data_IF_663708873709
#
_entry.id   IF_663708873709
#
_cell.length_a   1.000
_cell.length_b   1.000
_cell.length_c   1.000
_cell.angle_alpha   90.00
_cell.angle_beta   90.00
_cell.angle_gamma   90.00
#
_symmetry.space_group_name_H-M   'P 1'
#
loop_
_entity.id
_entity.type
_entity.pdbx_description
1 polymer ?
#
# COMPACT_ATOMS: atom_id res chain seq x y z
N UNK A 1 -48.28 24.14 -34.63
CA UNK A 1 -49.30 25.57 -33.32
C UNK A 1 -47.86 25.65 -32.30
N UNK A 2 -47.76 27.12 -32.76
CA UNK A 2 -46.69 28.44 -32.34
C UNK A 2 -45.77 27.39 -31.51
N UNK A 3 -44.56 27.99 -32.14
CA UNK A 3 -43.22 28.11 -31.57
C UNK A 3 -43.44 29.20 -29.96
N UNK A 4 -43.22 28.20 -28.87
CA UNK A 4 -43.42 29.16 -27.53
C UNK A 4 -42.08 29.97 -27.65
N UNK A 5 -42.55 31.18 -27.97
CA UNK A 5 -41.52 31.64 -27.80
C UNK A 5 -41.17 32.28 -26.31
N UNK A 6 -40.10 32.19 -25.64
CA UNK A 6 -40.12 32.55 -23.93
C UNK A 6 -40.38 33.74 -23.57
N UNK A 7 -41.45 34.51 -22.61
CA UNK A 7 -41.98 35.65 -22.12
C UNK A 7 -40.55 36.41 -21.81
N UNK A 8 -39.42 36.28 -22.06
CA UNK A 8 -38.19 37.11 -21.88
C UNK A 8 -36.74 36.71 -22.57
N UNK A 9 -35.86 37.70 -22.35
CA UNK A 9 -34.76 37.64 -23.39
C UNK A 9 -33.98 36.93 -22.64
N UNK A 10 -32.48 36.58 -23.90
CA UNK A 10 -31.44 35.71 -23.42
C UNK A 10 -30.27 36.62 -22.24
N UNK A 11 -30.90 37.72 -21.62
CA UNK A 11 -30.24 38.24 -20.58
C UNK A 11 -31.27 38.22 -19.09
N UNK A 12 -32.40 37.42 -19.07
CA UNK A 12 -33.26 37.19 -17.99
C UNK A 12 -32.53 37.04 -16.41
N UNK A 13 -32.97 37.97 -15.61
CA UNK A 13 -32.59 37.17 -14.30
C UNK A 13 -33.77 37.68 -13.52
N UNK A 14 -35.15 37.34 -13.51
CA UNK A 14 -35.83 37.33 -12.83
C UNK A 14 -35.81 36.42 -12.08
N UNK A 15 -36.21 36.58 -10.82
CA UNK A 15 -36.54 35.63 -9.62
C UNK A 15 -37.54 34.74 -9.74
N UNK A 16 -38.91 35.37 -10.15
CA UNK A 16 -39.91 34.22 -10.20
C UNK A 16 -39.75 33.43 -11.42
N UNK A 17 -39.07 33.68 -12.22
CA UNK A 17 -38.87 32.85 -13.48
C UNK A 17 -37.52 31.57 -12.65
N UNK A 18 -37.14 32.05 -12.20
CA UNK A 18 -35.74 31.39 -11.69
C UNK A 18 -36.53 30.11 -10.29
N UNK A 19 -37.42 30.66 -8.97
CA UNK A 19 -38.16 29.95 -8.80
C UNK A 19 -38.94 28.86 -9.21
N UNK A 20 -39.72 29.52 -10.79
CA UNK A 20 -40.69 28.20 -11.07
C UNK A 20 -39.60 27.17 -12.11
N UNK A 21 -38.54 27.52 -12.23
CA UNK A 21 -37.50 26.62 -12.89
C UNK A 21 -36.89 25.30 -11.47
N UNK A 22 -36.81 25.76 -11.21
CA UNK A 22 -36.36 25.39 -9.46
C UNK A 22 -37.66 24.75 -9.02
N UNK A 23 -38.68 24.72 -8.80
CA UNK A 23 -39.99 24.13 -8.65
C UNK A 23 -40.10 23.00 -10.04
N UNK A 24 -40.56 23.63 -10.88
CA UNK A 24 -40.27 22.34 -12.01
C UNK A 24 -39.36 21.07 -11.84
N UNK A 25 -38.14 21.41 -11.71
CA UNK A 25 -37.17 20.31 -11.31
C UNK A 25 -37.23 19.70 -10.47
N UNK A 26 -37.81 20.30 -9.27
CA UNK A 26 -37.88 19.89 -8.14
C UNK A 26 -38.88 18.37 -8.34
N UNK A 27 -39.88 18.82 -9.22
CA UNK A 27 -40.97 18.25 -8.77
C UNK A 27 -41.50 17.07 -9.94
N UNK A 28 -41.16 17.50 -11.48
CA UNK A 28 -41.34 17.27 -12.53
C UNK A 28 -40.47 15.95 -13.30
N UNK A 29 -40.72 15.27 -14.06
CA UNK A 29 -40.66 14.51 -14.56
C UNK A 29 -39.11 14.68 -15.79
N UNK A 30 -38.57 13.96 -16.49
CA UNK A 30 -37.51 14.36 -17.11
C UNK A 30 -37.90 14.60 -18.50
N UNK A 31 -39.05 14.39 -19.30
CA UNK A 31 -39.31 15.14 -20.01
C UNK A 31 -40.12 16.17 -19.94
N UNK A 32 -41.04 16.59 -19.11
CA UNK A 32 -41.73 17.91 -18.56
C UNK A 32 -40.72 18.60 -18.19
N UNK A 33 -39.44 18.62 -17.54
CA UNK A 33 -38.52 19.41 -17.26
C UNK A 33 -37.97 19.88 -17.97
N UNK A 34 -37.51 19.14 -19.07
CA UNK A 34 -36.61 19.54 -20.65
C UNK A 34 -37.56 20.34 -21.16
N UNK A 35 -38.81 19.98 -21.67
CA UNK A 35 -39.63 20.36 -22.36
C UNK A 35 -40.06 21.93 -21.34
N UNK A 36 -40.52 22.75 -20.44
CA UNK A 36 -40.51 23.41 -19.69
C UNK A 36 -38.97 24.49 -19.59
N UNK A 37 -37.89 24.01 -19.73
CA UNK A 37 -36.55 24.77 -19.83
C UNK A 37 -36.49 24.90 -20.80
N UNK A 38 -37.01 24.26 -22.00
CA UNK A 38 -37.05 24.49 -23.53
C UNK A 38 -37.73 25.93 -23.89
N UNK A 39 -38.87 25.95 -23.39
CA UNK A 39 -40.12 27.04 -23.40
C UNK A 39 -40.08 28.34 -22.67
N UNK A 40 -39.90 28.12 -21.35
CA UNK A 40 -40.68 29.24 -20.51
C UNK A 40 -39.14 30.18 -20.45
N UNK A 41 -38.15 29.90 -20.39
CA UNK A 41 -36.98 31.26 -20.29
C UNK A 41 -36.03 30.89 -20.98
N UNK A 42 -35.75 32.07 -21.44
CA UNK A 42 -34.47 31.92 -22.61
C UNK A 42 -32.74 31.48 -21.99
N UNK A 43 -33.12 31.70 -20.59
CA UNK A 43 -31.92 31.37 -19.85
C UNK A 43 -32.30 30.79 -18.64
N UNK A 44 -33.18 29.74 -18.49
CA UNK A 44 -33.30 28.63 -17.63
C UNK A 44 -32.42 28.07 -17.43
N UNK A 45 -31.63 27.54 -18.12
CA UNK A 45 -30.18 26.59 -17.85
C UNK A 45 -29.17 27.55 -16.71
N UNK A 46 -29.44 28.77 -16.80
CA UNK A 46 -28.18 29.49 -16.49
C UNK A 46 -28.85 30.49 -14.87
N UNK A 47 -30.10 30.84 -14.68
CA UNK A 47 -31.13 31.76 -13.93
C UNK A 47 -30.59 31.33 -12.37
N UNK A 48 -30.18 31.83 -11.66
CA UNK A 48 -30.28 31.28 -10.59
C UNK A 48 -31.14 32.27 -9.34
N UNK A 49 -30.97 31.62 -8.10
CA UNK A 49 -32.04 32.03 -7.08
C UNK A 49 -31.27 32.97 -6.05
N UNK A 50 -32.75 32.92 -5.10
CA UNK A 50 -31.24 34.16 -3.91
C UNK A 50 -30.34 33.59 -3.78
N UNK A 51 -30.45 31.81 -3.01
CA UNK A 51 -28.87 31.40 -2.77
C UNK A 51 -27.86 31.32 -4.04
N UNK A 52 -28.14 31.66 -5.31
CA UNK A 52 -27.03 31.25 -6.30
C UNK A 52 -27.54 29.76 -7.18
N UNK A 53 -28.41 29.04 -6.86
CA UNK A 53 -28.84 28.08 -6.92
C UNK A 53 -29.11 27.95 -8.86
N UNK A 54 -28.82 27.38 -9.82
CA UNK A 54 -29.42 27.23 -10.67
C UNK A 54 -29.86 25.63 -11.12
N UNK A 55 -30.38 25.45 -12.01
CA UNK A 55 -31.39 24.17 -12.62
C UNK A 55 -30.13 22.91 -12.06
N UNK A 56 -28.76 22.89 -12.68
CA UNK A 56 -27.99 21.73 -12.31
C UNK A 56 -27.56 21.07 -10.85
N UNK A 57 -27.89 22.80 -10.22
CA UNK A 57 -27.69 22.16 -8.14
C UNK A 57 -28.98 21.46 -8.40
N UNK A 58 -29.89 21.79 -8.80
CA UNK A 58 -31.46 21.50 -8.76
C UNK A 58 -31.38 20.05 -8.72
N UNK A 59 -30.89 19.97 -10.20
CA UNK A 59 -31.05 18.69 -11.09
C UNK A 59 -30.10 17.55 -10.08
N UNK A 60 -28.93 17.81 -9.62
CA UNK A 60 -27.62 17.38 -9.02
C UNK A 60 -28.62 16.75 -7.80
N UNK A 61 -29.16 17.74 -6.36
CA UNK A 61 -29.81 17.53 -5.31
C UNK A 61 -31.03 16.88 -5.96
N UNK A 62 -32.42 15.97 -6.58
CA UNK A 62 -32.80 15.68 -7.15
C UNK A 62 -32.89 13.97 -7.87
N UNK A 63 -31.31 13.86 -8.10
CA UNK A 63 -31.19 12.54 -8.42
C UNK A 63 -31.48 12.45 -10.21
N UNK A 64 -31.13 13.58 -11.04
CA UNK A 64 -32.03 14.04 -11.83
C UNK A 64 -31.38 13.77 -13.02
N UNK A 65 -30.20 12.65 -13.23
CA UNK A 65 -29.33 12.06 -14.16
C UNK A 65 -29.73 12.52 -15.58
N UNK A 66 -30.63 12.50 -16.20
CA UNK A 66 -30.63 12.88 -17.67
C UNK A 66 -31.19 13.64 -17.95
N UNK A 67 -31.39 14.83 -16.95
CA UNK A 67 -31.64 16.05 -16.91
C UNK A 67 -30.17 16.87 -17.14
N UNK A 68 -29.12 16.20 -16.27
CA UNK A 68 -28.03 16.53 -16.13
C UNK A 68 -27.59 16.22 -17.12
N UNK A 69 -27.24 14.91 -17.67
CA UNK A 69 -26.37 14.51 -19.33
C UNK A 69 -26.93 15.85 -20.61
N UNK A 70 -28.55 16.27 -20.69
CA UNK A 70 -29.10 16.95 -21.27
C UNK A 70 -28.48 18.34 -21.32
N UNK A 71 -28.35 18.71 -19.86
CA UNK A 71 -27.83 20.09 -19.70
C UNK A 71 -26.38 19.88 -19.83
N UNK A 72 -25.59 19.19 -19.43
CA UNK A 72 -23.94 19.25 -19.94
C UNK A 72 -23.61 19.29 -21.39
N UNK A 73 -24.76 18.34 -22.64
CA UNK A 73 -24.68 19.04 -23.72
C UNK A 73 -25.59 20.18 -24.63
N UNK A 74 -25.77 20.53 -23.73
CA UNK A 74 -26.39 22.08 -24.18
C UNK A 74 -25.75 22.91 -24.10
N UNK A 75 -25.56 23.93 -24.67
CA UNK A 75 -24.09 25.02 -25.14
C UNK A 75 -24.24 26.07 -24.12
N UNK A 76 -23.43 26.95 -23.57
CA UNK A 76 -23.52 28.12 -22.75
C UNK A 76 -23.76 27.20 -20.84
N UNK A 77 -24.27 26.41 -20.41
CA UNK A 77 -24.13 25.55 -18.95
C UNK A 77 -23.09 25.85 -18.44
N UNK A 78 -22.44 26.59 -17.39
CA UNK A 78 -21.13 25.94 -16.58
C UNK A 78 -21.48 24.43 -15.37
N UNK A 79 -20.83 23.35 -15.93
CA UNK A 79 -21.08 22.54 -14.52
C UNK A 79 -20.42 22.88 -13.82
N UNK A 80 -19.30 23.90 -13.59
CA UNK A 80 -18.52 24.01 -12.35
C UNK A 80 -19.45 25.66 -11.62
N UNK A 81 -20.47 25.78 -11.45
CA UNK A 81 -21.00 26.93 -11.32
C UNK A 81 -21.06 26.54 -9.71
N UNK A 82 -20.62 27.44 -8.89
CA UNK A 82 -20.82 27.33 -7.46
C UNK A 82 -22.35 28.15 -6.77
N UNK A 83 -23.14 27.53 -5.94
CA UNK A 83 -24.14 28.41 -5.45
C UNK A 83 -23.23 29.20 -4.55
N UNK A 84 -24.40 30.38 -4.08
CA UNK A 84 -23.66 31.47 -3.22
C UNK A 84 -23.66 31.31 -1.65
N UNK A 85 -24.51 30.15 -1.40
CA UNK A 85 -24.68 29.46 0.14
C UNK A 85 -23.28 29.30 0.89
N UNK A 86 -22.92 27.77 0.35
CA UNK A 86 -21.86 27.22 0.60
C UNK A 86 -20.50 27.26 -0.61
N UNK A 87 -20.72 27.57 -1.68
CA UNK A 87 -19.93 27.38 -2.97
C UNK A 87 -19.91 26.09 -3.51
N UNK A 88 -20.73 25.36 -3.31
CA UNK A 88 -20.90 24.00 -3.65
C UNK A 88 -20.80 23.91 -5.10
N UNK A 89 -20.80 23.09 -5.68
CA UNK A 89 -21.19 22.57 -6.69
C UNK A 89 -22.14 21.70 -7.32
N UNK A 90 -22.76 21.57 -8.72
CA UNK A 90 -23.51 20.15 -8.95
C UNK A 90 -22.91 18.94 -8.23
N UNK A 91 -21.71 18.59 -8.28
CA UNK A 91 -21.08 17.67 -7.71
C UNK A 91 -20.84 17.33 -6.39
N UNK A 92 -20.41 18.34 -5.83
CA UNK A 92 -21.08 18.18 -4.28
C UNK A 92 -21.88 18.16 -3.41
N UNK A 93 -23.18 18.72 -4.40
CA UNK A 93 -24.75 18.14 -4.38
C UNK A 93 -25.13 16.39 -4.22
N UNK A 94 -24.43 15.96 -5.65
CA UNK A 94 -25.01 14.86 -6.33
C UNK A 94 -24.29 14.43 -5.17
N UNK A 95 -22.72 14.14 -4.37
CA UNK A 95 -22.32 13.15 -3.44
C UNK A 95 -23.11 13.10 -1.84
N UNK A 96 -23.41 14.34 -1.81
CA UNK A 96 -24.15 15.01 -0.05
C UNK A 96 -25.27 14.56 0.17
N UNK A 97 -25.87 14.09 -1.28
CA UNK A 97 -27.20 13.28 -1.31
C UNK A 97 -27.43 11.87 -1.81
N UNK A 98 -26.70 11.70 -1.89
CA UNK A 98 -26.02 10.07 -2.31
C UNK A 98 -26.45 9.67 -3.67
N UNK A 99 -26.39 10.68 -4.61
CA UNK A 99 -26.77 10.78 -5.88
C UNK A 99 -25.82 9.66 -6.98
N UNK A 100 -25.23 8.53 -6.62
CA UNK A 100 -24.28 8.38 -7.64
C UNK A 100 -24.43 8.29 -8.70
N UNK A 101 -25.44 8.16 -9.75
CA UNK A 101 -25.38 7.98 -11.30
C UNK A 101 -25.28 9.43 -11.31
N UNK A 102 -25.50 10.39 -11.18
CA UNK A 102 -25.64 12.33 -11.30
C UNK A 102 -23.94 12.31 -10.86
N UNK A 103 -23.19 12.28 -9.83
CA UNK A 103 -21.67 11.76 -9.56
C UNK A 103 -21.38 11.34 -10.76
N UNK A 104 -21.24 10.20 -11.36
CA UNK A 104 -20.84 9.53 -12.58
C UNK A 104 -20.67 10.37 -13.94
N UNK A 105 -22.39 10.98 -14.24
CA UNK A 105 -22.04 11.78 -15.47
C UNK A 105 -22.19 12.80 -14.91
N UNK A 106 -21.58 13.47 -13.96
CA UNK A 106 -20.75 15.12 -13.89
C UNK A 106 -19.26 14.34 -14.54
N UNK A 107 -18.89 13.66 -13.89
CA UNK A 107 -17.39 12.97 -13.86
C UNK A 107 -17.32 12.99 -15.42
N UNK A 108 -17.91 12.36 -16.30
CA UNK A 108 -17.66 11.84 -17.62
C UNK A 108 -18.24 13.37 -17.90
N UNK A 109 -18.59 14.05 -17.88
CA UNK A 109 -18.19 15.46 -18.86
C UNK A 109 -17.33 16.43 -18.26
N UNK A 110 -16.57 15.76 -17.54
CA UNK A 110 -15.05 16.64 -17.05
C UNK A 110 -15.15 17.48 -15.64
N UNK A 111 -15.84 17.18 -14.90
CA UNK A 111 -16.21 17.91 -13.42
C UNK A 111 -15.18 17.32 -12.37
N UNK A 112 -14.43 18.22 -12.12
CA UNK A 112 -13.03 17.88 -11.27
C UNK A 112 -13.53 17.55 -9.70
N UNK A 113 -13.74 16.37 -9.23
CA UNK A 113 -13.69 16.17 -7.83
C UNK A 113 -12.89 16.99 -6.69
N UNK A 114 -12.04 17.50 -7.28
CA UNK A 114 -11.22 18.61 -5.90
C UNK A 114 -11.19 19.74 -5.90
N UNK A 115 -12.57 20.40 -6.62
CA UNK A 115 -12.80 22.02 -6.27
C UNK A 115 -13.56 21.83 -5.28
N UNK A 116 -12.93 22.74 -4.76
CA UNK A 116 -12.90 23.09 -3.11
C UNK A 116 -14.47 24.27 -2.78
N UNK A 117 -14.82 23.81 -2.00
CA UNK A 117 -16.10 25.15 -1.59
C UNK A 117 -15.09 26.06 -0.96
N UNK A 118 -16.34 27.21 -0.11
CA UNK A 118 -15.80 28.05 0.67
C UNK A 118 -15.47 27.83 2.10
N UNK A 119 -15.44 26.31 2.55
CA UNK A 119 -15.02 25.67 3.55
C UNK A 119 -13.15 25.18 3.26
N UNK A 120 -13.30 24.88 2.09
CA UNK A 120 -11.90 24.37 1.35
C UNK A 120 -11.95 22.90 1.16
N UNK A 121 -13.36 22.20 1.15
CA UNK A 121 -13.86 21.12 1.49
C UNK A 121 -13.51 20.97 -0.41
N UNK A 122 -13.59 19.67 -0.86
CA UNK A 122 -13.89 19.21 -2.40
C UNK A 122 -15.23 18.14 -1.96
N UNK A 123 -15.60 18.14 -3.34
CA UNK A 123 -16.70 17.11 -3.54
C UNK A 123 -16.43 15.35 -2.74
N UNK A 124 -14.75 15.32 -3.00
CA UNK A 124 -14.65 14.11 -1.75
C UNK A 124 -14.28 13.94 -0.93
N UNK A 125 -13.87 15.21 -0.20
CA UNK A 125 -13.83 15.02 1.14
C UNK A 125 -15.41 15.20 1.91
N UNK A 126 -16.04 15.78 1.45
CA UNK A 126 -17.43 15.26 1.71
C UNK A 126 -18.29 14.29 1.58
N UNK A 127 -17.27 13.20 0.70
CA UNK A 127 -17.74 12.07 0.60
C UNK A 127 -17.09 10.93 2.04
N UNK A 128 -15.91 11.57 2.49
CA UNK A 128 -15.12 11.10 3.52
C UNK A 128 -15.72 11.70 4.92
N UNK A 129 -17.05 12.52 4.71
CA UNK A 129 -17.43 13.19 6.09
C UNK A 129 -18.18 12.55 7.32
N UNK A 130 -18.76 11.34 6.41
CA UNK A 130 -19.33 10.49 7.76
C UNK A 130 -18.77 9.28 7.70
N UNK A 131 -17.22 9.45 7.73
CA UNK A 131 -16.37 8.49 8.35
C UNK A 131 -15.79 8.80 10.02
N UNK A 132 -15.83 7.64 10.76
CA UNK A 132 -15.87 8.02 12.29
C UNK A 132 -14.40 8.69 12.23
N UNK A 133 -14.01 9.94 12.88
CA UNK A 133 -12.85 10.67 13.12
C UNK A 133 -11.81 9.49 13.63
N UNK A 134 -12.00 8.77 13.98
CA UNK A 134 -10.83 7.81 14.46
C UNK A 134 -11.71 6.27 14.21
N UNK A 135 -11.17 5.48 13.07
CA UNK A 135 -11.27 4.10 12.97
C UNK A 135 -10.40 3.10 13.83
N UNK A 136 -10.88 2.66 14.69
CA UNK A 136 -10.31 1.96 15.90
C UNK A 136 -10.45 0.62 15.05
N UNK A 137 -9.38 -0.23 14.52
CA UNK A 137 -9.22 -1.69 13.74
C UNK A 137 -8.77 -2.56 14.66
N UNK A 138 -9.47 -3.90 15.08
CA UNK A 138 -8.69 -4.72 16.08
C UNK A 138 -8.49 -5.61 15.28
N UNK A 139 -7.20 -6.40 16.03
CA UNK A 139 -6.62 -7.65 14.83
C UNK A 139 -7.65 -8.86 14.88
N UNK A 140 -8.91 -8.74 15.69
CA UNK A 140 -9.76 -9.59 15.23
C UNK A 140 -10.76 -9.11 13.98
N UNK A 141 -10.93 -8.04 13.56
CA UNK A 141 -11.80 -7.25 12.77
C UNK A 141 -11.46 -8.11 11.34
N UNK A 142 -12.73 -8.73 10.79
CA UNK A 142 -12.33 -9.42 9.60
C UNK A 142 -11.88 -8.23 8.41
N UNK A 143 -10.83 -8.95 8.03
CA UNK A 143 -10.19 -8.19 6.71
C UNK A 143 -10.53 -9.03 5.18
N UNK A 144 -10.23 -7.79 4.47
CA UNK A 144 -10.48 -8.01 2.81
C UNK A 144 -9.13 -7.95 2.03
N UNK A 145 -8.69 -8.45 1.28
CA UNK A 145 -7.79 -8.20 0.85
C UNK A 145 -7.52 -8.07 -1.10
N UNK A 146 -7.37 -6.61 -1.17
CA UNK A 146 -6.77 -5.82 -2.29
C UNK A 146 -5.56 -5.72 -2.63
N UNK A 147 -5.24 -6.54 -3.87
CA UNK A 147 -4.09 -6.83 -4.67
C UNK A 147 -4.60 -5.72 -6.63
N UNK A 148 -3.63 -4.69 -6.68
CA UNK A 148 -3.27 -4.22 -7.76
C UNK A 148 -2.15 -4.20 -8.26
N UNK A 149 -1.79 -3.35 -9.25
CA UNK A 149 -0.82 -3.50 -10.28
C UNK A 149 0.01 -4.57 -11.43
N UNK A 150 1.12 -4.39 -11.58
CA UNK A 150 1.75 -5.35 -13.19
C UNK A 150 1.21 -6.86 -12.13
N UNK A 151 0.63 -7.43 -13.50
CA UNK A 151 0.48 -8.83 -13.11
C UNK A 151 0.98 -9.90 -13.73
N UNK A 152 2.42 -9.80 -14.35
CA UNK A 152 3.64 -10.45 -15.60
C UNK A 152 3.61 -11.31 -15.38
N UNK A 153 4.01 -11.61 -13.68
CA UNK A 153 4.14 -12.63 -12.51
C UNK A 153 3.77 -13.74 -11.93
N UNK A 154 2.09 -13.76 -11.86
CA UNK A 154 0.89 -13.74 -11.40
C UNK A 154 0.76 -14.04 -9.95
N UNK A 155 1.19 -12.80 -9.27
CA UNK A 155 1.14 -12.36 -7.84
C UNK A 155 -0.10 -12.13 -7.51
N UNK A 156 -0.98 -11.66 -8.11
CA UNK A 156 -2.13 -10.42 -7.95
C UNK A 156 -3.15 -11.46 -7.03
N UNK A 157 -3.26 -12.58 -7.42
CA UNK A 157 -4.04 -13.65 -7.28
C UNK A 157 -5.83 -14.04 -7.45
N UNK A 158 -5.75 -13.26 -9.05
CA UNK A 158 -7.06 -12.98 -9.40
C UNK A 158 -7.05 -13.82 -10.53
N UNK A 159 -6.52 -15.23 -10.44
CA UNK A 159 -7.10 -16.26 -12.02
C UNK A 159 -6.50 -15.84 -12.88
N UNK A 160 -5.95 -14.29 -13.38
CA UNK A 160 -5.84 -14.19 -14.67
C UNK A 160 -3.96 -13.29 -14.71
N UNK A 161 -3.71 -13.31 -15.86
CA UNK A 161 -2.47 -12.59 -16.29
C UNK A 161 -2.66 -11.09 -16.39
N UNK A 162 -4.06 -10.64 -16.27
CA UNK A 162 -4.08 -8.93 -16.43
C UNK A 162 -3.58 -8.26 -15.59
N UNK A 163 -2.91 -6.76 -15.56
CA UNK A 163 -2.79 -6.19 -14.47
C UNK A 163 -4.23 -5.42 -13.75
N UNK A 164 -4.10 -4.71 -12.50
CA UNK A 164 -5.22 -4.05 -12.14
C UNK A 164 -4.80 -2.95 -11.89
N UNK A 165 -5.42 -1.79 -12.41
CA UNK A 165 -5.44 -0.52 -12.61
C UNK A 165 -5.66 0.35 -11.17
N UNK A 166 -6.42 -0.27 -10.50
CA UNK A 166 -6.86 -0.20 -9.16
C UNK A 166 -7.22 -1.38 -8.26
N UNK A 167 -7.10 -1.11 -7.30
CA UNK A 167 -7.28 -2.48 -5.90
C UNK A 167 -8.34 -2.97 -6.10
N UNK A 168 -8.25 -4.21 -5.96
CA UNK A 168 -9.27 -5.15 -6.39
C UNK A 168 -9.23 -6.51 -5.56
N UNK A 169 -10.73 -6.94 -5.52
CA UNK A 169 -10.53 -7.49 -4.02
C UNK A 169 -10.38 -9.11 -4.34
N UNK A 170 -9.76 -9.76 -4.14
CA UNK A 170 -8.92 -10.88 -3.52
C UNK A 170 -9.94 -12.12 -3.26
N UNK A 171 -11.76 -12.23 -4.08
CA UNK A 171 -12.48 -12.64 -3.66
C UNK A 171 -12.17 -14.38 -3.33
N UNK A 172 -11.49 -15.12 -3.64
CA UNK A 172 -11.28 -16.28 -3.06
C UNK A 172 -11.32 -16.14 -1.46
N UNK A 173 -10.83 -15.18 -0.53
CA UNK A 173 -10.64 -15.10 0.81
C UNK A 173 -12.04 -14.72 1.08
N UNK A 174 -13.19 -13.44 0.77
CA UNK A 174 -14.13 -14.07 1.40
C UNK A 174 -15.37 -14.79 0.82
N UNK A 175 -15.31 -15.35 0.05
CA UNK A 175 -16.47 -16.31 -0.66
C UNK A 175 -16.05 -17.66 0.59
N UNK A 176 -14.59 -17.62 1.24
CA UNK A 176 -14.30 -19.23 1.76
C UNK A 176 -14.40 -18.68 3.54
N UNK A 177 -14.82 -17.83 3.90
CA UNK A 177 -14.57 -16.74 5.24
C UNK A 177 -13.27 -16.72 5.37
N UNK A 178 -12.07 -16.52 5.11
CA UNK A 178 -10.80 -16.21 5.45
C UNK A 178 -10.37 -14.84 5.54
N UNK A 179 -10.03 -14.47 6.85
CA UNK A 179 -9.40 -13.56 7.07
C UNK A 179 -8.26 -13.06 6.98
N UNK A 180 -7.43 -12.37 6.11
CA UNK A 180 -6.21 -12.17 6.16
C UNK A 180 -5.36 -11.51 7.28
N UNK A 181 -4.68 -11.52 7.82
CA UNK A 181 -3.97 -10.69 8.94
C UNK A 181 -2.33 -10.16 8.15
N UNK A 182 -1.50 -10.62 7.75
CA UNK A 182 -0.62 -10.67 6.81
C UNK A 182 -0.50 -10.93 5.21
N UNK A 183 -0.23 -9.74 4.45
CA UNK A 183 0.25 -10.27 2.84
C UNK A 183 2.14 -10.06 2.33
N UNK A 184 2.69 -10.71 1.73
CA UNK A 184 3.96 -10.81 1.45
C UNK A 184 3.66 -10.30 -0.04
N UNK A 185 4.05 -8.96 -0.34
CA UNK A 185 4.47 -9.44 -2.25
C UNK A 185 5.45 -9.93 -2.84
N UNK A 186 6.30 -10.51 -3.44
CA UNK A 186 7.78 -10.32 -4.00
C UNK A 186 7.33 -10.49 -5.41
N UNK A 187 8.61 -10.49 -6.20
CA UNK A 187 8.47 -9.99 -7.81
C UNK A 187 7.94 -11.29 -8.33
N UNK A 188 8.23 -12.58 -8.04
CA UNK A 188 7.32 -13.90 -8.07
C UNK A 188 6.46 -14.41 -7.82
N UNK A 189 6.12 -14.13 -6.63
CA UNK A 189 5.20 -14.97 -5.74
C UNK A 189 4.52 -13.92 -4.50
N UNK A 190 3.31 -14.45 -4.18
CA UNK A 190 2.68 -13.49 -2.87
C UNK A 190 1.95 -14.22 -2.11
N UNK A 191 2.22 -14.12 -0.76
CA UNK A 191 2.25 -14.99 0.37
C UNK A 191 1.23 -14.15 1.63
N UNK A 192 0.33 -15.04 1.93
CA UNK A 192 -0.79 -14.48 2.57
C UNK A 192 -0.95 -15.62 3.88
N UNK A 193 -1.08 -14.69 4.99
CA UNK A 193 -1.02 -15.44 6.07
C UNK A 193 -2.70 -14.90 6.95
N UNK A 194 -3.40 -15.88 7.15
CA UNK A 194 -4.76 -15.99 7.77
C UNK A 194 -4.98 -15.34 9.36
N UNK A 195 -6.03 -15.21 9.64
CA UNK A 195 -5.95 -15.17 10.92
C UNK A 195 -6.26 -16.61 11.69
N UNK A 196 -6.56 -17.59 11.36
CA UNK A 196 -6.54 -18.88 11.99
C UNK A 196 -5.07 -19.62 11.82
N UNK A 197 -3.92 -19.01 11.40
CA UNK A 197 -2.73 -19.06 11.04
C UNK A 197 -2.36 -20.32 10.04
N UNK A 198 -3.30 -20.05 8.92
CA UNK A 198 -3.36 -20.75 7.38
C UNK A 198 -2.40 -19.57 6.72
N UNK A 199 -1.37 -20.40 5.86
CA UNK A 199 -1.12 -19.80 4.91
C UNK A 199 -1.32 -20.04 3.44
N UNK A 200 -1.08 -19.50 2.60
CA UNK A 200 -1.71 -19.51 1.20
C UNK A 200 -0.79 -18.67 0.13
N UNK A 201 -0.59 -19.13 -0.64
CA UNK A 201 0.48 -18.50 -1.84
C UNK A 201 0.33 -18.94 -3.46
N UNK A 202 0.63 -17.64 -4.14
CA UNK A 202 0.41 -17.35 -5.40
C UNK A 202 1.58 -17.06 -5.95
N UNK A 203 1.35 -17.15 -7.33
CA UNK A 203 2.57 -16.78 -8.61
C UNK A 203 3.62 -18.16 -9.19
N UNK A 204 4.88 -17.83 -9.67
CA UNK A 204 5.61 -18.73 -9.69
C UNK A 204 6.02 -19.61 -9.11
N UNK A 205 5.87 -20.73 -9.59
CA UNK A 205 6.38 -22.32 -8.60
C UNK A 205 7.61 -22.49 -8.63
N UNK A 206 8.51 -22.02 -9.34
CA UNK A 206 9.88 -22.38 -9.98
C UNK A 206 10.92 -22.24 -8.68
N UNK A 207 11.25 -23.28 -8.30
CA UNK A 207 11.89 -23.58 -7.16
C UNK A 207 12.05 -24.32 -6.21
N UNK A 208 10.17 -24.27 -6.51
CA UNK A 208 9.38 -24.72 -4.80
C UNK A 208 8.67 -23.48 -4.27
N UNK A 209 9.19 -22.23 -4.41
CA UNK A 209 9.16 -21.10 -3.22
C UNK A 209 7.68 -20.96 -3.45
N UNK A 210 5.86 -21.66 -3.47
CA UNK A 210 5.25 -21.63 -3.49
C UNK A 210 4.41 -22.69 -2.20
N UNK A 211 5.75 -23.82 -2.31
CA UNK A 211 5.33 -25.33 -1.12
C UNK A 211 4.46 -25.95 -1.55
N UNK A 212 3.61 -26.13 -2.78
CA UNK A 212 2.94 -26.98 -2.80
C UNK A 212 3.30 -28.54 -3.09
N UNK A 213 4.82 -28.88 -2.97
CA UNK A 213 5.18 -30.08 -3.63
C UNK A 213 5.99 -30.00 -5.18
N UNK A 214 5.67 -29.07 -5.77
CA UNK A 214 6.35 -28.89 -7.15
C UNK A 214 6.34 -27.34 -7.25
N UNK A 215 6.58 -27.29 -8.79
CA UNK A 215 7.06 -25.87 -9.19
C UNK A 215 6.17 -25.23 -9.80
N UNK A 216 5.23 -25.68 -10.13
CA UNK A 216 3.71 -25.06 -10.94
C UNK A 216 3.43 -23.43 -10.58
N UNK A 217 2.66 -22.98 -11.40
CA UNK A 217 2.73 -21.65 -11.29
C UNK A 217 1.22 -22.00 -10.76
N UNK A 218 0.37 -21.00 -9.75
CA UNK A 218 -0.76 -20.89 -8.62
C UNK A 218 -1.13 -19.68 -9.29
N UNK A 219 -2.21 -19.43 -9.83
CA UNK A 219 -2.46 -17.98 -10.47
C UNK A 219 -3.69 -17.52 -9.15
N UNK A 220 -4.26 -18.51 -8.39
CA UNK A 220 -5.11 -17.60 -7.37
C UNK A 220 -4.52 -18.64 -6.35
N UNK A 221 -4.65 -17.63 -4.77
CA UNK A 221 -3.73 -18.33 -3.45
C UNK A 221 -4.64 -20.01 -3.09
N UNK A 222 -3.44 -20.45 -3.10
CA UNK A 222 -3.79 -21.93 -2.41
C UNK A 222 -3.29 -22.22 -1.42
N UNK A 223 -3.72 -23.20 -0.56
CA UNK A 223 -3.27 -23.20 1.08
C UNK A 223 -2.12 -24.29 0.74
N UNK A 224 -1.21 -23.84 1.60
CA UNK A 224 -0.12 -24.49 1.77
C UNK A 224 0.14 -25.62 2.86
N UNK A 225 -0.51 -27.05 2.10
CA UNK A 225 -0.91 -28.11 2.97
C UNK A 225 0.19 -28.24 3.91
N UNK A 226 1.30 -28.42 3.62
CA UNK A 226 2.48 -28.54 4.38
C UNK A 226 2.35 -28.28 6.00
N UNK A 227 1.58 -26.81 5.79
CA UNK A 227 1.46 -25.87 7.25
C UNK A 227 -0.19 -25.97 7.68
N UNK A 228 -1.09 -26.91 7.17
CA UNK A 228 -2.61 -26.31 7.67
C UNK A 228 -2.06 -27.11 9.23
N UNK A 229 -1.55 -27.87 9.30
CA UNK A 229 -1.61 -28.17 10.87
C UNK A 229 -0.52 -27.14 11.89
N UNK A 230 -0.12 -26.29 11.51
CA UNK A 230 0.75 -25.52 12.44
C UNK A 230 -0.40 -24.12 12.35
N UNK A 231 -0.05 -23.65 13.54
CA UNK A 231 -0.79 -22.29 13.73
C UNK A 231 0.48 -20.61 13.17
N UNK A 232 0.61 -20.85 12.47
CA UNK A 232 1.40 -19.33 11.97
C UNK A 232 1.03 -18.03 12.60
N UNK A 233 2.24 -17.41 12.63
CA UNK A 233 2.35 -16.19 13.57
C UNK A 233 3.05 -15.04 12.39
N UNK A 234 3.60 -15.51 11.99
CA UNK A 234 4.43 -14.52 11.11
C UNK A 234 4.92 -15.37 9.23
N UNK A 235 4.63 -14.18 8.45
CA UNK A 235 5.32 -14.76 6.96
C UNK A 235 6.18 -13.45 6.44
N UNK A 236 7.57 -14.17 6.11
CA UNK A 236 8.33 -13.27 5.32
C UNK A 236 8.95 -14.13 4.12
N UNK A 237 8.83 -13.34 3.04
CA UNK A 237 9.12 -13.85 1.37
C UNK A 237 10.29 -13.08 0.82
N UNK A 238 11.08 -13.44 -0.37
CA UNK A 238 11.55 -13.01 -0.78
C UNK A 238 12.23 -13.27 -2.49
N UNK A 239 12.68 -12.90 -3.47
CA UNK A 239 12.51 -13.39 -4.40
C UNK A 239 12.24 -14.43 -4.71
N UNK A 240 13.11 -15.88 -3.95
CA UNK A 240 13.47 -17.37 -4.53
C UNK A 240 12.59 -18.28 -3.59
N UNK A 241 12.35 -17.51 -2.05
CA UNK A 241 11.68 -18.33 -1.12
C UNK A 241 11.18 -17.56 -0.03
N UNK A 242 10.20 -18.65 0.83
CA UNK A 242 9.33 -18.23 1.62
C UNK A 242 9.98 -18.68 2.95
N UNK A 243 9.86 -18.06 4.12
CA UNK A 243 9.84 -18.45 5.47
C UNK A 243 8.70 -18.11 6.14
N UNK A 244 8.23 -18.99 7.00
CA UNK A 244 6.91 -18.75 8.19
C UNK A 244 7.46 -19.55 9.07
N UNK A 245 6.74 -18.95 10.34
CA UNK A 245 7.31 -18.45 11.95
C UNK A 245 5.99 -19.03 12.31
N UNK A 246 5.80 -20.13 13.26
CA UNK A 246 4.43 -20.53 13.93
C UNK A 246 4.60 -19.94 15.26
N UNK A 247 3.64 -19.80 16.27
CA UNK A 247 3.31 -19.13 17.11
C UNK A 247 4.16 -20.34 18.26
N UNK A 248 4.50 -21.44 18.47
CA UNK A 248 5.46 -22.27 19.12
C UNK A 248 7.22 -22.12 19.02
N UNK A 249 7.52 -20.59 17.98
CA UNK A 249 8.64 -20.29 17.52
C UNK A 249 9.78 -21.64 16.73
N UNK A 250 9.07 -22.19 15.85
CA UNK A 250 9.67 -23.44 15.18
C UNK A 250 9.16 -22.37 13.58
N UNK A 251 10.13 -22.16 12.87
CA UNK A 251 10.69 -21.59 11.61
C UNK A 251 10.60 -22.98 10.28
N UNK A 252 9.71 -22.75 9.57
CA UNK A 252 9.59 -23.53 8.40
C UNK A 252 10.05 -22.85 6.93
N UNK A 253 10.67 -23.20 6.08
CA UNK A 253 11.54 -22.71 4.60
C UNK A 253 11.08 -23.94 3.76
N UNK A 254 11.07 -23.43 2.82
CA UNK A 254 10.96 -23.68 1.10
C UNK A 254 11.07 -22.47 0.06
N UNK A 255 11.45 -23.14 -1.32
CA UNK A 255 11.75 -22.28 -2.63
C UNK A 255 13.63 -22.69 -2.27
N UNK A 256 13.98 -22.22 -3.59
CA UNK A 256 15.33 -21.83 -3.88
C UNK A 256 16.46 -22.27 -2.67
N UNK A 257 17.59 -23.06 -2.87
CA UNK A 257 18.64 -22.79 -1.76
C UNK A 257 19.78 -22.81 -2.32
N UNK A 258 20.39 -21.94 -3.86
CA UNK A 258 21.46 -21.48 -3.88
C UNK A 258 22.54 -20.74 -2.88
N UNK A 259 22.25 -20.44 -2.23
CA UNK A 259 23.29 -19.88 -1.34
C UNK A 259 22.62 -19.93 0.47
N UNK A 260 21.82 -21.38 0.50
CA UNK A 260 21.67 -21.97 2.05
C UNK A 260 20.84 -20.84 2.55
N UNK A 261 19.81 -20.05 1.57
CA UNK A 261 18.92 -19.16 2.46
C UNK A 261 18.27 -19.85 3.29
N UNK A 262 17.88 -21.11 2.80
CA UNK A 262 16.96 -22.00 4.10
C UNK A 262 17.29 -22.62 5.12
N UNK A 263 18.26 -22.84 5.22
CA UNK A 263 19.09 -22.93 6.41
C UNK A 263 18.76 -24.47 6.92
N UNK A 264 18.63 -25.06 5.79
CA UNK A 264 18.07 -26.60 6.08
C UNK A 264 19.47 -27.51 6.30
N UNK A 265 19.15 -28.69 7.13
CA UNK A 265 20.66 -29.42 7.20
C UNK A 265 20.22 -31.08 6.71
N UNK A 266 21.11 -31.90 5.91
CA UNK A 266 22.10 -31.52 4.92
C UNK A 266 21.21 -30.66 4.02
N UNK A 267 22.20 -29.76 3.17
CA UNK A 267 21.19 -28.69 2.43
C UNK A 267 20.85 -28.88 0.88
N UNK A 268 19.59 -29.04 0.66
CA UNK A 268 19.03 -29.37 -0.22
C UNK A 268 20.06 -28.19 -1.32
N UNK A 269 19.09 -28.16 -2.86
CA UNK A 269 19.27 -27.52 -3.85
C UNK A 269 17.64 -26.66 -3.71
N UNK A 270 16.78 -26.97 -3.41
CA UNK A 270 15.63 -26.38 -3.37
C UNK A 270 14.85 -27.48 -2.61
N UNK A 271 13.47 -26.65 -1.95
CA UNK A 271 12.77 -27.48 -1.38
C UNK A 271 11.24 -26.89 -1.52
N UNK A 272 10.41 -27.76 -2.09
CA UNK A 272 9.00 -27.58 -2.47
C UNK A 272 8.25 -27.60 -1.47
N UNK A 273 8.11 -28.13 -0.57
CA UNK A 273 7.45 -28.26 0.43
C UNK A 273 7.97 -27.51 1.84
N UNK A 274 7.22 -27.12 2.76
CA UNK A 274 7.54 -26.85 4.08
C UNK A 274 8.80 -27.56 4.50
N UNK A 275 9.86 -27.08 5.01
CA UNK A 275 10.56 -27.89 5.95
C UNK A 275 11.20 -26.81 7.12
N UNK A 276 10.58 -27.53 8.05
CA UNK A 276 11.64 -27.15 9.78
C UNK A 276 12.93 -26.52 9.67
N UNK A 277 13.32 -25.56 10.24
CA UNK A 277 14.73 -25.06 10.19
C UNK A 277 15.44 -25.75 11.72
N UNK A 278 16.39 -26.62 11.59
CA UNK A 278 17.03 -27.12 12.48
C UNK A 278 17.82 -26.61 13.01
N UNK A 279 18.21 -26.14 14.21
CA UNK A 279 19.39 -25.27 14.56
C UNK A 279 20.03 -25.75 15.68
N UNK A 280 21.19 -26.31 16.08
CA UNK A 280 21.25 -26.33 17.92
C UNK A 280 21.56 -24.86 18.74
N UNK A 281 21.78 -24.01 17.69
CA UNK A 281 22.14 -22.70 18.40
C UNK A 281 20.52 -22.22 18.93
N UNK A 282 19.32 -22.65 18.72
CA UNK A 282 18.13 -22.81 18.53
C UNK A 282 17.18 -23.59 19.48
N UNK A 283 17.87 -24.58 19.68
CA UNK A 283 17.56 -25.57 20.68
C UNK A 283 17.05 -24.67 22.38
N UNK A 284 16.06 -24.66 22.34
CA UNK A 284 15.49 -24.41 23.78
C UNK A 284 15.61 -22.49 23.88
N UNK A 285 15.41 -22.28 22.49
CA UNK A 285 15.29 -20.70 22.30
C UNK A 285 13.69 -20.64 21.93
N UNK A 286 13.27 -19.63 21.66
CA UNK A 286 12.18 -19.29 21.09
C UNK A 286 12.02 -18.40 20.08
N UNK A 287 11.70 -18.32 18.77
CA UNK A 287 11.99 -17.25 17.62
C UNK A 287 10.97 -16.49 17.73
N UNK A 288 11.01 -15.23 18.17
CA UNK A 288 9.75 -14.04 17.89
C UNK A 288 9.57 -13.68 16.80
N UNK A 289 10.63 -13.62 15.58
CA UNK A 289 10.82 -12.89 14.40
C UNK A 289 11.39 -13.63 13.36
N UNK A 290 10.70 -13.37 11.61
CA UNK A 290 11.76 -13.84 10.53
C UNK A 290 11.17 -12.54 10.01
N UNK A 291 12.70 -12.90 8.79
CA UNK A 291 12.53 -11.23 7.83
C UNK A 291 13.64 -12.04 6.66
N UNK A 292 13.12 -12.13 5.16
CA UNK A 292 14.01 -12.73 4.11
C UNK A 292 14.30 -11.49 3.35
N UNK A 293 15.99 -11.54 2.94
CA UNK A 293 16.40 -10.77 1.70
C UNK A 293 16.42 -11.36 1.00
N UNK A 294 16.73 -11.08 -0.62
CA UNK A 294 16.71 -12.02 -1.32
C UNK A 294 17.65 -13.10 -1.95
N UNK A 295 18.96 -13.25 -0.97
CA UNK A 295 20.18 -14.28 -0.51
C UNK A 295 20.08 -14.90 0.84
N UNK A 296 18.91 -14.01 1.40
CA UNK A 296 19.84 -14.35 3.10
C UNK A 296 18.46 -14.83 4.08
N UNK A 297 18.58 -15.28 4.91
CA UNK A 297 17.08 -15.27 6.21
C UNK A 297 17.81 -15.10 7.44
N UNK A 298 17.02 -14.38 8.01
CA UNK A 298 17.10 -13.57 9.15
C UNK A 298 16.41 -14.47 10.26
N UNK A 299 16.35 -15.21 11.42
CA UNK A 299 15.71 -15.38 12.37
C UNK A 299 15.89 -14.44 14.00
N UNK A 300 15.10 -14.01 14.93
CA UNK A 300 15.66 -13.22 15.80
C UNK A 300 14.83 -14.22 17.15
N UNK A 301 15.52 -13.82 17.88
CA UNK A 301 15.03 -13.95 19.51
C UNK A 301 14.78 -13.08 20.33
N UNK A 302 14.82 -12.94 21.94
CA UNK A 302 15.03 -11.59 22.60
C UNK A 302 16.24 -11.42 23.24
N UNK A 303 17.49 -12.21 22.81
CA UNK A 303 19.08 -12.49 22.79
C UNK A 303 19.69 -12.33 21.61
N UNK A 304 19.21 -12.55 21.02
CA UNK A 304 20.05 -12.81 19.37
C UNK A 304 19.12 -12.82 18.41
N UNK A 305 20.22 -12.21 17.44
CA UNK A 305 19.77 -12.35 15.77
C UNK A 305 20.71 -13.72 15.21
N UNK A 306 20.17 -14.11 14.11
CA UNK A 306 20.79 -15.01 13.43
C UNK A 306 20.60 -15.27 12.24
N UNK A 307 21.51 -15.52 11.07
CA UNK A 307 21.08 -14.89 9.55
C UNK A 307 21.98 -16.30 8.96
N UNK A 308 21.61 -16.31 7.83
CA UNK A 308 22.03 -17.36 7.19
C UNK A 308 21.75 -17.16 5.42
N UNK A 309 22.21 -17.75 4.98
CA UNK A 309 22.99 -17.46 3.33
C UNK A 309 23.62 -17.13 2.64
N UNK A 310 24.02 -16.21 1.85
CA UNK A 310 24.89 -15.62 0.86
C UNK A 310 25.56 -14.39 1.75
N UNK A 311 27.27 -14.60 2.12
CA UNK A 311 27.23 -13.60 3.37
C UNK A 311 28.34 -12.62 2.03
N UNK A 312 27.36 -11.50 1.35
CA UNK A 312 27.38 -10.28 1.03
C UNK A 312 28.39 -9.44 1.68
N UNK A 313 27.88 -9.18 2.77
CA UNK A 313 28.05 -8.17 3.66
C UNK A 313 26.53 -7.67 4.85
N UNK A 314 25.90 -8.61 4.32
CA UNK A 314 24.49 -7.99 5.18
C UNK A 314 24.15 -8.89 6.29
N UNK A 315 24.91 -9.99 6.14
CA UNK A 315 24.94 -11.31 7.82
C UNK A 315 25.26 -10.87 8.76
N UNK A 316 26.07 -9.68 8.68
CA UNK A 316 26.87 -9.01 10.06
C UNK A 316 28.47 -10.01 10.14
N UNK A 317 28.91 -11.07 9.56
CA UNK A 317 29.85 -11.51 9.98
C UNK A 317 31.18 -10.63 9.12
N UNK A 318 32.00 -11.04 9.71
CA UNK A 318 33.66 -10.52 8.75
C UNK A 318 33.42 -11.13 7.66
N UNK A 319 34.33 -11.07 6.49
CA UNK A 319 34.81 -11.40 5.44
C UNK A 319 36.31 -11.71 5.91
N UNK A 320 36.37 -13.59 6.43
CA UNK A 320 37.54 -13.74 7.07
C UNK A 320 38.42 -14.23 5.57
N UNK A 321 39.70 -13.74 5.62
CA UNK A 321 40.33 -14.65 4.25
C UNK A 321 40.19 -15.47 4.02
N UNK A 322 39.70 -16.50 4.79
CA UNK A 322 38.99 -17.69 4.36
C UNK A 322 37.68 -18.21 4.37
N UNK A 323 36.64 -17.10 4.99
CA UNK A 323 35.82 -16.82 5.11
C UNK A 323 34.76 -17.50 4.50
N UNK A 324 33.77 -18.14 5.13
CA UNK A 324 32.74 -18.51 4.03
C UNK A 324 31.92 -17.72 3.38
N UNK A 325 31.90 -18.02 1.73
CA UNK A 325 31.10 -17.13 1.14
C UNK A 325 29.12 -17.60 1.53
N UNK A 326 29.06 -18.35 2.10
CA UNK A 326 27.66 -18.89 2.64
C UNK A 326 27.68 -19.41 3.93
N UNK A 327 26.44 -19.25 5.43
CA UNK A 327 25.98 -19.37 5.79
C UNK A 327 24.70 -20.51 5.73
N UNK A 328 25.06 -21.87 5.86
CA UNK A 328 24.43 -22.75 5.15
C UNK A 328 23.20 -23.32 6.65
N UNK A 329 23.24 -22.76 7.99
CA UNK A 329 22.40 -23.29 8.76
C UNK A 329 22.70 -21.71 9.67
N UNK A 330 21.32 -21.60 10.64
CA UNK A 330 21.37 -20.32 11.24
C UNK A 330 22.40 -20.31 12.29
N UNK A 331 23.17 -18.89 11.61
CA UNK A 331 24.68 -18.38 12.95
C UNK A 331 24.18 -17.31 13.88
N UNK A 332 24.71 -17.04 14.72
CA UNK A 332 24.42 -15.78 15.60
C UNK A 332 25.40 -15.29 14.84
N UNK A 333 25.22 -13.62 15.28
CA UNK A 333 25.66 -12.26 14.94
C UNK A 333 26.36 -11.83 16.19
N UNK A 334 27.47 -12.16 16.31
CA UNK A 334 28.77 -12.12 17.45
C UNK A 334 28.43 -10.62 17.80
N UNK A 335 28.36 -9.46 17.05
CA UNK A 335 28.07 -8.18 17.46
C UNK A 335 27.01 -7.34 17.94
N UNK A 336 26.07 -8.32 17.60
CA UNK A 336 24.53 -8.20 18.33
C UNK A 336 24.18 -9.07 19.73
N UNK A 337 25.35 -10.16 20.06
CA UNK A 337 25.18 -10.51 21.40
C UNK A 337 25.76 -10.18 22.37
N UNK A 338 25.59 -9.19 23.56
CA UNK A 338 25.67 -8.94 24.85
C UNK A 338 24.74 -8.36 25.58
N UNK A 339 24.71 -8.86 27.34
CA UNK A 339 24.18 -8.92 28.25
C UNK A 339 22.63 -7.60 27.77
N UNK A 340 23.16 -7.00 27.29
CA UNK A 340 21.83 -5.90 27.25
C UNK A 340 21.48 -5.70 26.31
N UNK A 341 21.68 -6.43 24.79
CA UNK A 341 20.76 -6.05 24.08
C UNK A 341 19.50 -7.32 24.20
N UNK A 342 18.26 -6.32 23.60
CA UNK A 342 16.51 -7.25 24.19
C UNK A 342 15.98 -6.86 22.44
N UNK A 343 16.05 -7.77 21.58
CA UNK A 343 15.62 -7.49 20.20
C UNK A 343 14.43 -7.48 20.03
N UNK A 344 13.93 -6.18 19.22
CA UNK A 344 12.42 -6.27 18.89
C UNK A 344 12.13 -6.82 17.66
N UNK A 345 12.53 -5.78 16.74
CA UNK A 345 12.09 -6.02 15.03
C UNK A 345 13.39 -5.87 14.31
N UNK A 346 13.42 -7.03 13.12
CA UNK A 346 14.59 -7.22 12.21
C UNK A 346 13.75 -6.87 11.05
N UNK A 347 14.67 -6.38 10.08
CA UNK A 347 13.80 -6.26 8.48
C UNK A 347 15.18 -6.56 7.48
N UNK A 348 15.36 -7.27 6.50
CA UNK A 348 16.30 -7.52 5.76
C UNK A 348 15.29 -7.06 4.13
N UNK A 349 17.04 -6.68 3.55
CA UNK A 349 16.40 -6.21 2.30
C UNK A 349 17.75 -7.28 1.01
N UNK A 350 18.11 -6.81 0.07
CA UNK A 350 18.81 -7.73 -0.83
C UNK A 350 20.41 -7.46 -0.28
N UNK A 351 20.60 -6.25 0.48
CA UNK A 351 22.20 -6.02 0.94
C UNK A 351 21.91 -5.80 2.04
N UNK A 352 21.39 -5.82 2.54
CA UNK A 352 20.92 -5.16 4.37
C UNK A 352 20.29 -5.64 5.25
N UNK A 353 20.91 -5.51 6.47
CA UNK A 353 19.72 -6.42 7.69
C UNK A 353 19.56 -5.05 8.70
N UNK A 354 18.49 -4.61 9.31
CA UNK A 354 18.19 -3.69 10.28
C UNK A 354 17.75 -4.31 11.08
N UNK A 355 18.58 -4.33 12.57
CA UNK A 355 17.95 -4.95 13.30
C UNK A 355 18.03 -4.09 15.20
N UNK A 356 16.65 -4.10 15.55
CA UNK A 356 15.63 -2.86 16.72
C UNK A 356 15.99 -3.21 17.84
N UNK A 357 16.36 -2.51 18.64
CA UNK A 357 16.36 -3.58 20.27
C UNK A 357 14.83 -2.60 21.12
N UNK A 358 14.68 -3.37 22.10
CA UNK A 358 13.34 -2.85 22.79
C UNK A 358 14.27 -1.51 23.54
N UNK A 359 15.26 -0.97 23.59
CA UNK A 359 15.73 0.10 24.17
C UNK A 359 15.40 1.12 22.95
N UNK A 360 15.72 0.88 22.21
CA UNK A 360 14.88 1.80 20.40
C UNK A 360 16.55 1.76 19.62
N UNK A 361 17.62 0.97 19.99
CA UNK A 361 18.85 1.34 19.32
C UNK A 361 18.68 0.32 18.00
N UNK A 362 18.86 1.31 16.80
CA UNK A 362 18.76 1.13 15.53
C UNK A 362 20.27 0.39 15.03
N UNK A 363 20.05 -1.20 14.47
CA UNK A 363 21.99 -1.46 13.72
C UNK A 363 21.38 -1.87 12.68
N UNK A 364 22.63 -1.52 11.67
CA UNK A 364 22.56 -2.02 10.08
C UNK A 364 23.94 -2.90 10.19
N UNK A 365 23.29 -4.05 9.54
CA UNK A 365 24.21 -5.09 8.95
C UNK A 365 23.99 -4.82 7.46
N UNK A 366 25.46 -3.86 7.26
CA UNK A 366 25.54 -4.00 5.57
C UNK A 366 27.29 -3.69 5.77
N UNK A 367 27.61 -4.02 4.22
CA UNK A 367 29.53 -3.63 4.18
C UNK A 367 30.13 -4.19 4.83
N UNK A 368 29.96 -5.54 5.20
CA UNK A 368 30.65 -6.20 6.58
C UNK A 368 30.74 -6.01 7.98
N UNK A 369 29.70 -4.70 8.69
CA UNK A 369 30.04 -3.93 9.45
C UNK A 369 28.31 -3.95 10.21
N UNK A 370 28.72 -4.16 11.55
CA UNK A 370 27.06 -3.80 12.10
C UNK A 370 27.99 -2.69 12.92
N UNK A 371 26.68 -1.41 11.91
CA UNK A 371 26.60 -0.25 12.71
C UNK A 371 25.56 -0.11 13.32
N UNK A 372 26.01 1.05 15.08
CA UNK A 372 24.76 1.75 15.43
C UNK A 372 24.19 3.25 15.02
N UNK A 373 22.85 2.63 14.51
CA UNK A 373 22.59 4.33 13.66
C UNK A 373 22.03 5.13 14.07
N UNK A 374 21.21 4.82 15.11
CA UNK A 374 20.29 5.63 16.07
C UNK A 374 20.17 4.71 17.10
N UNK A 375 20.07 5.75 18.90
CA UNK A 375 19.31 5.38 19.74
C UNK A 375 18.86 5.79 20.29
N UNK A 376 17.79 5.56 21.73
CA UNK A 376 16.67 5.75 22.15
C UNK A 376 15.38 6.03 21.23
N UNK A 377 15.01 5.69 20.15
CA UNK A 377 14.35 5.44 19.48
C UNK A 377 13.06 4.47 19.98
N UNK A 378 12.13 5.40 21.00
CA UNK A 378 11.45 4.44 22.20
C UNK A 378 10.37 3.86 20.95
N UNK A 379 9.73 2.89 21.85
CA UNK A 379 8.05 2.35 21.07
C UNK A 379 7.88 2.25 19.16
N UNK A 380 8.95 1.35 19.10
CA UNK A 380 9.26 1.34 17.49
C UNK A 380 8.02 -0.44 17.21
N UNK A 381 7.24 -0.07 16.59
CA UNK A 381 6.56 -0.80 16.31
C UNK A 381 6.88 -1.73 15.04
N UNK A 382 7.42 -1.21 13.66
CA UNK A 382 7.40 -1.36 12.78
C UNK A 382 8.99 -0.95 12.49
N UNK A 383 10.03 -1.33 11.42
CA UNK A 383 11.14 -0.66 10.69
C UNK A 383 11.05 -1.63 9.17
N UNK A 384 11.35 -0.88 8.68
CA UNK A 384 11.77 -1.58 6.95
C UNK A 384 13.31 -1.16 6.40
N UNK A 385 13.62 -1.82 5.25
CA UNK A 385 14.94 -1.51 4.86
C UNK A 385 14.58 -1.92 3.76
N UNK A 386 15.67 -1.31 2.85
CA UNK A 386 15.74 -1.44 1.19
C UNK A 386 16.91 -0.97 0.70
N UNK A 387 17.25 -1.58 -0.33
CA UNK A 387 18.83 -1.12 -0.92
C UNK A 387 20.11 -2.19 -0.16
N UNK A 388 20.98 -2.02 -0.29
CA UNK A 388 22.16 -2.23 0.14
C UNK A 388 22.74 -2.80 -1.06
N UNK A 389 24.44 -2.58 -1.11
CA UNK A 389 25.32 -3.26 -1.44
C UNK A 389 25.69 -4.65 -1.39
N UNK A 390 25.86 -5.52 -2.01
CA UNK A 390 26.12 -7.42 -2.30
C UNK A 390 27.65 -7.27 -2.93
N UNK A 391 28.47 -7.49 -2.32
CA UNK A 391 29.79 -7.12 -2.21
C UNK A 391 30.26 -8.36 -3.42
N UNK A 392 30.22 -8.06 -4.96
CA UNK A 392 30.52 -8.50 -6.30
C UNK A 392 31.44 -9.56 -6.42
N UNK A 393 32.80 -10.28 -5.15
CA UNK A 393 33.62 -10.46 -5.17
C UNK A 393 33.09 -12.08 -4.32
N UNK A 394 31.80 -12.43 -3.99
CA UNK A 394 31.49 -13.27 -3.70
C UNK A 394 30.52 -14.24 -4.68
N UNK A 395 29.81 -13.84 -5.98
CA UNK A 395 29.28 -14.29 -6.78
C UNK A 395 28.86 -13.44 -7.89
N UNK A 396 29.83 -13.51 -9.11
CA UNK A 396 29.77 -12.31 -9.95
C UNK A 396 29.05 -12.62 -11.01
N UNK A 397 28.28 -13.64 -10.96
CA UNK A 397 27.55 -14.15 -12.01
C UNK A 397 26.30 -13.72 -11.44
N UNK A 398 25.40 -13.76 -10.62
CA UNK A 398 24.13 -13.58 -9.82
C UNK A 398 23.67 -12.33 -9.59
N UNK A 399 25.01 -11.27 -9.12
CA UNK A 399 25.18 -9.52 -8.45
C UNK A 399 25.21 -8.80 -8.97
N UNK A 400 25.35 -9.14 -10.85
CA UNK A 400 25.21 -8.58 -11.68
C UNK A 400 24.16 -7.43 -11.90
N UNK A 401 22.47 -7.77 -11.77
CA UNK A 401 21.67 -7.39 -11.76
C UNK A 401 21.40 -6.14 -11.51
N UNK A 402 21.62 -5.72 -10.60
CA UNK A 402 21.42 -4.20 -9.71
C UNK A 402 22.44 -2.96 -9.46
N UNK A 403 23.75 -3.10 -9.57
CA UNK A 403 24.48 -2.29 -8.99
C UNK A 403 24.01 -2.32 -7.39
N UNK A 404 24.83 -1.78 -6.24
CA UNK A 404 24.24 -1.08 -5.21
C UNK A 404 23.04 -0.03 -5.11
N UNK A 405 22.22 -0.51 -4.66
CA UNK A 405 20.63 0.33 -4.34
C UNK A 405 21.34 1.03 -2.71
N UNK A 406 21.03 2.70 -3.14
CA UNK A 406 20.95 3.40 -1.96
C UNK A 406 20.30 2.83 -0.58
N UNK A 407 20.84 2.45 0.66
CA UNK A 407 19.94 1.72 1.82
C UNK A 407 19.22 3.46 2.44
N UNK A 408 17.89 2.83 2.29
CA UNK A 408 16.69 3.61 2.90
C UNK A 408 16.20 3.05 3.95
N UNK A 409 16.14 3.04 5.62
CA UNK A 409 15.70 2.54 6.68
C UNK A 409 14.36 3.55 7.10
N UNK A 410 13.05 2.96 7.04
CA UNK A 410 12.07 3.52 7.50
C UNK A 410 11.93 3.16 9.21
N UNK A 411 11.06 3.57 9.86
CA UNK A 411 10.62 2.77 11.37
C UNK A 411 9.77 3.96 11.55
N UNK A 412 8.85 2.73 12.30
CA UNK A 412 7.89 3.55 12.54
C UNK A 412 6.90 3.25 14.12
N UNK A 413 6.45 4.25 14.62
CA UNK A 413 6.43 4.24 16.38
C UNK A 413 5.10 3.83 17.06
N UNK A 414 4.86 3.67 17.48
CA UNK A 414 3.25 3.89 18.28
C UNK A 414 2.48 5.43 18.07
N UNK A 415 3.52 5.98 18.35
CA UNK A 415 2.77 7.38 17.97
C UNK A 415 2.19 7.44 16.68
N UNK A 416 2.67 6.53 15.68
CA UNK A 416 2.25 6.98 14.07
C UNK A 416 3.37 7.95 13.79
N UNK A 417 4.59 8.33 14.05
CA UNK A 417 6.13 9.31 13.97
C UNK A 417 6.99 8.36 12.84
N UNK A 418 6.63 8.54 11.56
CA UNK A 418 7.88 7.79 10.73
C UNK A 418 9.14 8.69 10.92
N UNK A 419 10.31 7.71 11.23
CA UNK A 419 11.86 8.16 11.42
C UNK A 419 12.22 7.79 9.47
N UNK A 420 13.23 8.19 9.13
CA UNK A 420 13.69 7.93 7.39
C UNK A 420 15.20 8.31 7.83
N UNK A 421 15.82 7.27 7.34
CA UNK A 421 17.52 7.07 7.13
C UNK A 421 17.97 6.72 5.57
N UNK A 422 18.60 7.56 4.80
CA UNK A 422 18.85 7.43 3.47
C UNK A 422 20.31 7.85 3.23
N UNK A 423 21.14 6.36 2.72
CA UNK A 423 22.62 6.57 2.45
C UNK A 423 22.64 7.53 1.47
N UNK A 424 24.06 8.33 1.75
CA UNK A 424 24.43 9.23 0.69
C UNK A 424 25.99 9.56 1.41
N UNK A 425 26.97 9.53 0.20
CA UNK A 425 27.82 9.42 -0.48
C UNK A 425 28.79 8.84 1.45
N UNK A 426 28.34 7.44 0.88
CA UNK A 426 29.05 6.50 2.81
C UNK A 426 28.49 6.81 3.83
N UNK A 427 27.86 7.42 4.12
CA UNK A 427 27.10 7.82 5.64
C UNK A 427 25.51 7.29 5.37
N UNK A 428 25.01 7.12 6.22
CA UNK A 428 23.55 7.11 7.13
C UNK A 428 22.82 8.55 7.40
N UNK A 429 22.66 9.25 6.45
CA UNK A 429 21.83 10.44 6.86
C UNK A 429 20.12 10.34 7.28
N UNK A 430 19.84 11.11 8.49
CA UNK A 430 18.90 10.81 8.94
C UNK A 430 17.76 11.77 8.22
N UNK A 431 16.81 11.88 7.46
CA UNK A 431 15.92 12.51 6.84
C UNK A 431 14.96 13.48 7.29
N UNK A 432 14.82 14.51 7.39
CA UNK A 432 13.48 15.43 7.62
C UNK A 432 12.41 15.72 7.31
N UNK A 433 11.18 14.96 7.28
CA UNK A 433 10.03 15.51 6.50
C UNK A 433 9.56 16.73 6.82
N UNK A 434 8.95 17.31 5.89
CA UNK A 434 8.40 18.87 5.95
C UNK A 434 7.21 18.24 5.83
N UNK A 435 6.51 18.93 6.41
CA UNK A 435 4.74 18.86 6.17
C UNK A 435 4.29 19.77 6.06
N UNK A 436 3.35 20.02 5.51
CA UNK A 436 2.45 21.15 5.35
C UNK A 436 1.32 21.22 6.54
N UNK A 437 1.09 20.14 7.04
CA UNK A 437 0.28 19.71 7.85
C UNK A 437 0.49 18.08 8.20
N UNK A 438 0.82 18.20 10.38
CA UNK A 438 1.05 16.99 10.85
C UNK A 438 0.41 15.54 10.52
N UNK A 439 1.05 15.13 10.26
CA UNK A 439 -0.22 13.41 9.89
C UNK A 439 0.57 12.23 10.30
N UNK A 440 -0.57 10.96 10.90
CA UNK A 440 -0.19 10.32 11.89
C UNK A 440 0.16 8.91 11.13
N UNK A 441 0.90 8.22 10.75
CA UNK A 441 0.63 6.89 10.40
C UNK A 441 0.22 5.95 11.32
N UNK A 442 -0.37 4.79 10.80
CA UNK A 442 -1.29 3.79 10.84
C UNK A 442 -0.12 2.67 10.62
N UNK A 443 0.21 2.75 9.47
CA UNK A 443 1.07 1.67 8.50
C UNK A 443 2.14 2.40 7.58
N UNK A 444 3.51 1.77 7.45
CA UNK A 444 4.17 1.84 6.30
C UNK A 444 4.58 0.92 5.67
N UNK A 445 5.22 1.28 3.94
CA UNK A 445 5.43 0.24 3.56
C UNK A 445 6.43 0.51 2.21
N UNK A 446 7.35 0.22 2.36
CA UNK A 446 8.60 0.29 1.87
C UNK A 446 9.01 -0.70 0.27
N UNK A 447 9.52 0.01 -0.78
CA UNK A 447 9.22 -0.57 -1.96
C UNK A 447 10.94 -0.08 -2.99
N UNK A 448 11.80 -0.61 -3.70
CA UNK A 448 12.79 0.16 -4.27
C UNK A 448 12.53 1.44 -4.37
N UNK A 449 11.66 2.26 -5.12
CA UNK A 449 11.42 3.62 -5.54
C UNK A 449 10.01 4.44 -4.61
N UNK A 450 9.84 3.60 -4.08
CA UNK A 450 8.49 3.65 -3.76
C UNK A 450 8.17 3.71 -2.30
N UNK A 451 7.30 4.86 -1.82
CA UNK A 451 6.76 4.71 -0.14
C UNK A 451 5.40 4.96 -0.36
N UNK A 452 5.04 3.76 0.19
CA UNK A 452 3.38 3.82 0.92
C UNK A 452 3.18 4.26 2.29
N UNK A 453 2.40 5.02 2.81
CA UNK A 453 1.18 5.12 4.13
C UNK A 453 0.43 5.14 4.29
N UNK A 454 -0.08 4.64 5.18
CA UNK A 454 -1.39 4.76 5.61
C UNK A 454 -1.63 5.56 7.23
N UNK A 455 -2.70 6.73 7.33
CA UNK A 455 -2.80 7.48 8.31
C UNK A 455 -3.91 6.46 9.23
N UNK A 456 -3.75 7.08 10.58
CA UNK A 456 -4.93 6.60 11.09
C UNK A 456 -6.12 7.05 11.56
N UNK A 457 -6.98 8.24 10.22
CA UNK A 457 -8.01 8.95 9.48
C UNK A 457 -8.28 8.18 8.64
N UNK A 458 -6.95 6.90 8.41
CA UNK A 458 -7.49 5.68 7.12
C UNK A 458 -7.18 6.46 6.04
N UNK A 459 -6.78 7.56 5.58
CA UNK A 459 -6.29 8.18 4.03
C UNK A 459 -5.01 7.28 3.97
N UNK A 460 -4.36 6.98 2.37
CA UNK A 460 -3.69 5.80 2.07
C UNK A 460 -3.09 6.86 0.96
N UNK A 461 -1.28 6.93 1.58
CA UNK A 461 -0.72 8.17 0.39
C UNK A 461 0.65 7.02 -0.43
N UNK A 462 1.05 7.04 -1.62
CA UNK A 462 1.92 6.70 -2.18
C UNK A 462 2.76 7.93 -2.77
N UNK A 463 3.72 7.67 -2.66
CA UNK A 463 5.13 8.87 -2.37
C UNK A 463 6.59 7.99 -3.38
N UNK A 464 6.88 8.81 -4.55
CA UNK A 464 8.06 7.96 -4.94
C UNK A 464 9.22 8.97 -4.48
N UNK A 465 10.73 8.18 -4.59
CA UNK A 465 11.67 9.31 -4.09
C UNK A 465 11.88 9.88 -5.57
N UNK A 466 12.52 11.68 -5.37
CA UNK A 466 13.00 12.11 -6.42
C UNK A 466 14.58 12.20 -6.70
N UNK A 467 14.65 11.71 -7.58
CA UNK A 467 16.29 11.22 -8.24
C UNK A 467 16.97 12.37 -8.00
N UNK A 468 18.17 12.42 -7.20
CA UNK A 468 19.30 13.82 -7.34
C UNK A 468 19.69 13.68 -9.09
N UNK A 469 19.27 14.69 -9.33
CA UNK A 469 19.97 14.85 -10.66
C UNK A 469 19.00 15.40 -11.88
N UNK A 470 17.70 15.01 -11.79
CA UNK A 470 16.03 16.10 -12.54
C UNK A 470 15.74 17.73 -11.71
N UNK A 471 16.85 18.17 -11.63
CA UNK A 471 16.39 19.76 -10.92
C UNK A 471 14.61 20.17 -11.74
N UNK A 472 13.84 20.19 -11.28
CA UNK A 472 12.21 20.08 -11.96
C UNK A 472 12.57 21.63 -11.99
N UNK A 473 12.73 22.35 -13.14
CA UNK A 473 12.69 23.55 -14.30
C UNK A 473 10.83 23.59 -13.70
N UNK A 474 10.24 24.00 -13.01
CA UNK A 474 9.23 24.61 -13.09
C UNK A 474 9.23 25.95 -12.30
N UNK A 475 9.46 26.83 -13.65
CA UNK A 475 9.62 28.19 -13.48
C UNK A 475 7.78 28.43 -12.93
N UNK A 476 8.13 29.50 -11.91
CA UNK A 476 6.29 29.99 -11.32
C UNK A 476 6.46 30.89 -12.61
N UNK A 477 5.12 30.60 -13.17
CA UNK A 477 4.44 31.53 -14.47
C UNK A 477 2.93 31.72 -14.45
#
# INVERSE_FOLDING_TARGET
MSSLMPDCTSKCRSLQHALDVISVVTRGSEGQIKAFLSSYCYNAATIKDAFGRNVIHLASSCGKKGVLDWLAETKGVDLLAKDKESGWTALHRSIFYGYIDCVLSLLKHGVSLYIQDKEGLSALDLVMKDRPIHVVFKKTDPTEVYTWGNNINFTLGHGGQQGKHHPELVDLFPRNGVYIKQVVLCKFHSVFLSHKGQVYTCGHGQGGRLGHGDEQTCLVPRLVEGLASHQCSQIAAAKDHTVVLTEDGYVYTFGLNTFHQLGILPPPPNCSVPRQVQAKNLKGRMVIGVAAGRFHTVLWTKEAVYTMGLNGGQLGYLLDPNGEKCVTAPRQVSALHHKDISVSLVSASDGATVCVTERGDIYLLADYQCKKMASKQLNLKKVLVNGGYLEYKVDTQHLKENGGQKICILALDEAGRVFCWKSSNNSMKQCRWVYGRQVFMSDVALNGNEIMFVTQDGEAFTGKWLEEGKKISEKKG
#
